data_IF_812705732115
#
_entry.id   IF_812705732115
#
_cell.length_a   1.000
_cell.length_b   1.000
_cell.length_c   1.000
_cell.angle_alpha   90.00
_cell.angle_beta   90.00
_cell.angle_gamma   90.00
#
_symmetry.space_group_name_H-M   'P 1'
#
loop_
_entity.id
_entity.type
_entity.pdbx_description
1 polymer ?
#
# COMPACT_ATOMS: atom_id res chain seq x y z
N UNK A 1 -9.19 3.32 -15.77
CA UNK A 1 -8.81 2.42 -14.66
C UNK A 1 -8.07 3.22 -13.58
N UNK A 2 -8.24 2.96 -12.49
CA UNK A 2 -7.38 3.72 -11.21
C UNK A 2 -6.35 3.01 -10.78
N UNK A 3 -5.14 3.92 -11.53
CA UNK A 3 -3.63 2.77 -11.90
C UNK A 3 -3.14 3.42 -10.49
N UNK A 4 -2.33 2.71 -9.62
CA UNK A 4 -1.15 2.77 -8.80
C UNK A 4 0.15 2.43 -9.10
N UNK A 5 0.76 3.13 -8.69
CA UNK A 5 2.28 3.53 -9.18
C UNK A 5 3.01 2.60 -7.86
N UNK A 6 3.93 1.02 -7.64
CA UNK A 6 4.41 0.95 -6.75
C UNK A 6 6.27 1.54 -6.94
N UNK A 7 6.23 2.32 -6.44
CA UNK A 7 7.85 2.50 -5.84
C UNK A 7 8.33 1.74 -5.05
N UNK A 8 9.34 0.98 -5.81
CA UNK A 8 10.99 0.57 -5.02
C UNK A 8 12.31 0.62 -5.56
N UNK A 9 13.43 0.06 -4.86
CA UNK A 9 14.48 0.33 -5.47
C UNK A 9 15.16 2.03 -5.54
N UNK A 10 15.46 2.29 -6.21
CA UNK A 10 16.39 3.44 -7.14
C UNK A 10 14.80 4.94 -6.95
N UNK A 11 13.84 4.67 -7.48
CA UNK A 11 13.12 4.94 -7.34
C UNK A 11 12.30 5.76 -6.31
N UNK A 12 12.36 5.02 -4.99
CA UNK A 12 12.02 5.22 -3.80
C UNK A 12 13.33 6.22 -3.08
N UNK A 13 14.22 6.16 -3.51
CA UNK A 13 15.42 7.14 -3.18
C UNK A 13 15.99 8.29 -3.89
N UNK A 14 15.12 8.53 -5.14
CA UNK A 14 14.77 9.91 -5.65
C UNK A 14 13.91 10.58 -5.49
N UNK A 15 12.90 9.64 -4.94
CA UNK A 15 11.74 10.75 -4.69
C UNK A 15 11.92 11.50 -2.97
N UNK A 16 12.58 10.50 -1.79
CA UNK A 16 12.90 10.38 -1.09
C UNK A 16 14.09 11.56 -0.66
N UNK A 17 14.84 12.57 -2.06
CA UNK A 17 15.93 13.22 -1.91
C UNK A 17 15.38 14.19 -2.75
N UNK A 18 13.71 14.56 -3.11
CA UNK A 18 13.10 15.61 -3.62
C UNK A 18 13.32 15.66 -4.88
N UNK A 19 13.51 14.19 -6.23
CA UNK A 19 13.54 14.03 -7.44
C UNK A 19 12.11 13.77 -7.59
N UNK A 20 11.13 14.71 -7.86
CA UNK A 20 10.13 14.04 -8.70
C UNK A 20 9.91 13.93 -9.73
N UNK A 21 10.93 14.10 -10.92
CA UNK A 21 10.31 13.99 -12.06
C UNK A 21 9.49 12.79 -13.07
N UNK A 22 10.47 11.63 -12.30
CA UNK A 22 9.65 10.43 -12.94
C UNK A 22 8.04 10.47 -12.35
N UNK A 23 7.39 10.91 -11.13
CA UNK A 23 6.62 11.38 -10.74
C UNK A 23 5.26 11.83 -12.40
N UNK A 24 5.68 12.93 -12.80
CA UNK A 24 5.45 13.38 -13.90
C UNK A 24 5.19 12.72 -15.37
N UNK A 25 6.20 11.21 -15.38
CA UNK A 25 6.02 10.29 -16.03
C UNK A 25 5.15 9.51 -16.30
N UNK A 26 4.46 8.84 -14.41
CA UNK A 26 3.66 8.10 -13.99
C UNK A 26 2.56 8.97 -14.03
N UNK A 27 2.08 10.38 -14.14
CA UNK A 27 1.01 11.24 -14.34
C UNK A 27 0.56 11.24 -15.93
N UNK A 28 1.38 10.96 -16.55
CA UNK A 28 1.17 10.95 -18.24
C UNK A 28 0.68 9.68 -18.85
N UNK A 29 1.00 8.51 -17.78
CA UNK A 29 0.68 7.36 -18.50
C UNK A 29 -0.65 7.22 -17.68
N UNK A 30 -1.51 8.13 -16.97
CA UNK A 30 -2.89 7.49 -16.33
C UNK A 30 -2.85 7.47 -14.83
N UNK A 31 -1.49 7.42 -14.05
CA UNK A 31 -1.41 7.10 -12.63
C UNK A 31 -1.69 8.19 -11.86
N UNK A 32 -2.56 7.88 -11.01
CA UNK A 32 -3.20 8.96 -9.93
C UNK A 32 -2.70 8.88 -8.38
N UNK A 33 -2.17 7.46 -8.47
CA UNK A 33 -1.58 6.95 -6.86
C UNK A 33 -0.15 6.47 -7.06
N UNK A 34 0.47 6.70 -6.03
CA UNK A 34 2.05 6.50 -6.10
C UNK A 34 2.50 5.71 -4.90
N UNK A 35 2.78 4.52 -4.65
CA UNK A 35 2.99 3.82 -3.08
C UNK A 35 4.45 3.89 -3.12
N UNK A 36 5.14 4.65 -1.60
CA UNK A 36 6.48 4.63 -1.44
C UNK A 36 6.59 3.46 -0.75
N UNK A 37 7.50 2.30 -0.91
CA UNK A 37 8.06 1.87 0.05
C UNK A 37 9.43 1.79 0.49
N UNK A 38 9.45 2.48 1.42
CA UNK A 38 11.03 3.10 2.00
C UNK A 38 11.66 2.13 3.44
N UNK A 39 11.64 1.21 3.10
CA UNK A 39 12.03 -0.09 3.62
C UNK A 39 13.46 -0.83 3.16
N UNK A 40 14.23 -1.00 4.07
CA UNK A 40 15.72 -1.62 3.50
C UNK A 40 15.50 -2.76 2.90
N UNK A 41 15.05 -3.74 2.52
CA UNK A 41 14.75 -4.68 1.39
C UNK A 41 14.63 -4.31 0.33
N UNK A 42 13.83 -3.14 0.35
CA UNK A 42 14.05 -2.10 -1.23
C UNK A 42 15.09 -1.52 -1.67
N UNK A 43 15.80 -1.58 -0.47
CA UNK A 43 17.53 -0.77 -1.06
C UNK A 43 17.55 1.06 -0.27
N UNK A 44 16.47 1.18 0.46
CA UNK A 44 16.24 2.39 0.78
C UNK A 44 17.41 2.56 2.21
N UNK A 45 18.06 3.41 2.29
CA UNK A 45 19.11 3.90 3.28
C UNK A 45 18.25 4.33 4.81
N UNK A 46 17.51 3.46 5.68
CA UNK A 46 16.26 3.52 6.87
C UNK A 46 17.09 4.97 7.64
N UNK A 47 17.94 4.76 8.11
CA UNK A 47 18.75 6.32 8.88
C UNK A 47 18.60 7.13 7.83
N UNK A 48 18.26 7.46 6.83
CA UNK A 48 17.84 8.82 6.69
C UNK A 48 16.55 9.43 6.40
N UNK A 49 15.26 8.46 6.85
CA UNK A 49 14.36 8.89 7.18
C UNK A 49 13.68 10.33 8.14
N UNK A 50 14.59 10.36 8.71
CA UNK A 50 13.52 11.38 9.40
C UNK A 50 14.05 12.72 8.57
N UNK A 51 15.24 12.66 7.95
CA UNK A 51 15.45 13.97 7.33
C UNK A 51 14.55 13.68 5.86
N UNK A 52 14.57 12.93 5.20
CA UNK A 52 13.86 12.18 4.03
C UNK A 52 12.37 12.67 4.39
N UNK A 53 11.70 12.08 5.78
CA UNK A 53 9.90 13.12 6.09
C UNK A 53 9.68 14.61 5.23
N UNK A 54 11.10 15.61 5.49
CA UNK A 54 10.65 16.91 5.29
C UNK A 54 10.42 17.48 3.91
N UNK A 55 11.55 16.49 3.52
CA UNK A 55 11.73 16.42 1.32
C UNK A 55 10.43 15.87 1.34
N UNK A 56 9.58 14.64 1.64
CA UNK A 56 9.12 14.05 0.66
C UNK A 56 7.62 15.18 0.86
N UNK A 57 7.30 15.67 2.50
CA UNK A 57 6.62 16.74 2.52
C UNK A 57 6.37 18.09 1.35
N UNK A 58 7.86 18.20 1.13
CA UNK A 58 7.43 19.07 -0.09
C UNK A 58 7.30 18.43 -1.38
N UNK A 59 7.58 17.42 -1.32
CA UNK A 59 7.14 16.44 -3.15
C UNK A 59 5.76 16.51 -2.70
N UNK A 60 5.38 15.72 -1.96
CA UNK A 60 3.81 15.57 -1.84
C UNK A 60 2.62 16.94 -2.03
N UNK A 61 3.16 18.34 -1.69
CA UNK A 61 2.51 19.44 -1.38
C UNK A 61 2.63 19.78 -2.88
N UNK A 62 3.70 19.49 -3.75
CA UNK A 62 4.40 19.55 -5.33
C UNK A 62 3.34 19.39 -6.02
N UNK A 63 2.71 17.85 -5.70
CA UNK A 63 2.33 16.78 -6.50
C UNK A 63 1.09 16.79 -6.20
N UNK A 64 -0.22 17.49 -5.52
CA UNK A 64 -1.47 17.63 -5.04
C UNK A 64 -2.59 16.57 -5.61
N UNK A 65 -2.39 16.76 -7.01
CA UNK A 65 -2.96 15.66 -7.98
C UNK A 65 -2.87 14.29 -7.92
N UNK A 66 -1.79 13.57 -7.56
CA UNK A 66 -1.38 12.28 -6.91
C UNK A 66 -1.39 12.07 -5.65
N UNK A 67 -2.36 11.20 -5.14
CA UNK A 67 -2.48 10.23 -3.50
C UNK A 67 -1.09 9.77 -3.38
N UNK A 68 -0.35 10.00 -2.14
CA UNK A 68 0.78 9.51 -1.87
C UNK A 68 0.00 8.34 -0.69
N UNK A 69 0.40 6.88 -1.55
CA UNK A 69 0.42 5.69 -0.01
C UNK A 69 1.82 5.18 0.71
N UNK A 70 1.70 5.65 1.82
CA UNK A 70 3.02 5.57 2.33
C UNK A 70 2.89 4.18 3.23
N UNK A 71 4.11 3.11 3.03
CA UNK A 71 4.12 1.90 3.69
C UNK A 71 4.27 2.55 5.21
N UNK A 72 3.44 1.94 6.19
CA UNK A 72 3.34 2.03 7.54
C UNK A 72 3.88 0.87 8.04
N UNK A 73 5.38 0.79 8.59
CA UNK A 73 5.96 -0.23 9.40
C UNK A 73 6.34 0.65 10.69
N UNK A 74 7.06 -0.73 11.43
CA UNK A 74 7.80 0.44 12.73
C UNK A 74 9.03 0.66 12.21
N UNK A 75 9.96 0.06 10.87
CA UNK A 75 11.60 0.43 10.40
C UNK A 75 10.57 2.03 9.97
N UNK A 76 9.74 2.07 8.89
CA UNK A 76 9.10 2.86 8.40
C UNK A 76 8.46 4.48 8.61
N UNK A 77 8.81 4.21 10.41
CA UNK A 77 8.11 5.13 11.58
C UNK A 77 8.13 6.46 11.38
N UNK A 78 9.93 6.86 11.21
CA UNK A 78 10.13 8.32 11.26
C UNK A 78 10.33 9.01 10.11
N UNK A 79 9.49 8.06 8.77
CA UNK A 79 9.28 8.67 7.39
C UNK A 79 7.65 9.14 7.36
N UNK A 80 6.61 7.62 8.42
CA UNK A 80 4.89 7.99 8.57
C UNK A 80 4.63 8.97 9.37
N UNK A 81 5.18 9.17 10.73
CA UNK A 81 4.71 9.62 11.65
C UNK A 81 4.39 10.99 11.54
N UNK A 82 5.33 11.93 10.44
CA UNK A 82 5.18 13.05 10.75
C UNK A 82 3.62 13.89 9.87
N UNK A 83 3.40 12.80 9.11
CA UNK A 83 2.15 12.29 8.32
C UNK A 83 1.14 12.39 8.70
N UNK A 84 0.60 11.72 9.85
CA UNK A 84 -0.31 11.43 10.97
C UNK A 84 -0.53 12.73 12.01
N UNK A 85 0.76 13.24 12.11
CA UNK A 85 0.43 14.40 13.38
C UNK A 85 0.19 15.59 12.67
N UNK A 86 0.51 15.65 11.16
CA UNK A 86 0.25 17.18 10.18
C UNK A 86 -0.44 16.67 9.06
N UNK A 87 -2.24 15.86 9.21
CA UNK A 87 -2.72 15.42 8.06
C UNK A 87 -2.87 15.92 6.97
N UNK A 88 -2.03 15.13 5.90
CA UNK A 88 -2.06 15.56 4.47
C UNK A 88 -3.07 15.13 3.19
N UNK A 89 -4.03 15.92 3.22
CA UNK A 89 -4.81 14.99 2.83
C UNK A 89 -5.22 15.02 1.25
N UNK A 90 -3.82 14.30 0.42
CA UNK A 90 -3.62 13.83 -0.52
C UNK A 90 -2.31 12.54 0.15
N UNK A 91 -2.74 12.24 1.37
CA UNK A 91 -1.74 11.27 1.81
C UNK A 91 -2.76 10.14 2.94
N UNK A 92 -2.36 8.60 2.29
CA UNK A 92 -3.08 7.62 2.67
C UNK A 92 -1.73 6.35 2.84
N UNK A 93 -2.05 5.57 4.03
CA UNK A 93 -1.36 5.00 4.50
C UNK A 93 -1.28 3.23 4.34
N UNK A 94 -0.56 2.38 3.64
CA UNK A 94 -0.32 0.89 3.62
C UNK A 94 -0.24 0.37 4.92
N UNK A 95 -0.67 -0.34 5.35
CA UNK A 95 -0.39 -1.30 7.07
C UNK A 95 0.27 -2.44 7.06
N UNK A 96 1.21 -2.35 6.71
CA UNK A 96 2.43 -3.70 6.06
C UNK A 96 3.73 -3.87 7.39
N UNK A 97 3.17 -4.84 8.01
CA UNK A 97 4.12 -4.92 9.02
C UNK A 97 5.14 -6.20 8.49
N UNK A 98 4.83 -6.66 7.55
CA UNK A 98 5.30 -7.83 6.32
C UNK A 98 6.71 -7.22 5.87
N UNK A 99 6.32 -5.65 5.88
CA UNK A 99 7.53 -5.44 4.94
C UNK A 99 7.64 -6.00 3.79
N UNK A 100 6.59 -5.99 2.89
CA UNK A 100 6.66 -7.04 1.56
C UNK A 100 6.79 -8.39 1.65
N UNK A 101 7.19 -8.92 2.86
CA UNK A 101 7.65 -10.55 2.89
C UNK A 101 6.20 -11.71 3.05
N UNK A 102 5.11 -10.94 2.67
CA UNK A 102 3.71 -12.03 3.26
C UNK A 102 3.56 -12.91 4.09
N UNK A 103 4.00 -11.78 5.73
CA UNK A 103 3.87 -12.53 6.78
C UNK A 103 2.32 -11.95 7.47
N UNK A 104 1.17 -12.91 7.65
CA UNK A 104 0.40 -12.19 8.36
C UNK A 104 0.67 -11.23 9.99
N UNK A 105 -0.09 -10.29 9.87
CA UNK A 105 -0.11 -9.73 10.82
C UNK A 105 -1.33 -10.64 12.41
N UNK A 106 -0.61 -10.71 13.36
CA UNK A 106 -1.20 -11.24 14.85
C UNK A 106 -2.78 -10.21 15.32
N UNK A 107 -2.70 -8.82 14.91
CA UNK A 107 -3.84 -8.15 15.04
C UNK A 107 -3.94 -6.94 14.10
N UNK A 108 -5.04 -6.43 14.04
CA UNK A 108 -5.19 -5.54 12.83
C UNK A 108 -5.56 -4.01 13.80
N UNK A 109 -4.62 -3.20 13.70
CA UNK A 109 -4.94 -1.41 13.59
C UNK A 109 -6.24 -1.27 13.08
N UNK A 110 -7.30 -0.60 13.94
CA UNK A 110 -8.17 0.37 13.19
C UNK A 110 -8.24 0.94 12.40
N UNK A 111 -9.07 1.33 11.02
CA UNK A 111 -8.60 2.59 10.22
C UNK A 111 -9.16 4.00 11.17
N UNK A 112 -8.32 5.19 10.94
CA UNK A 112 -8.09 5.89 11.78
C UNK A 112 -9.39 6.68 10.80
N UNK A 113 -9.71 8.04 11.29
CA UNK A 113 -10.61 8.80 10.78
C UNK A 113 -9.75 10.03 9.81
N UNK A 114 -8.77 9.95 10.13
CA UNK A 114 -7.53 11.52 9.82
C UNK A 114 -7.57 10.88 8.16
N UNK A 115 -7.11 9.96 8.15
CA UNK A 115 -6.38 9.29 6.46
C UNK A 115 -6.85 7.82 5.94
N UNK A 116 -7.10 7.81 4.74
CA UNK A 116 -7.40 6.57 4.10
C UNK A 116 -6.17 5.35 4.68
N UNK A 117 -7.34 4.16 4.81
CA UNK A 117 -6.06 3.40 5.17
C UNK A 117 -6.58 2.07 4.00
N UNK A 118 -5.01 1.31 4.03
CA UNK A 118 -4.77 -0.18 2.86
C UNK A 118 -4.47 -1.34 4.21
N UNK A 119 -4.94 -2.78 3.76
CA UNK A 119 -3.82 -3.78 4.71
C UNK A 119 -3.25 -4.14 3.67
N UNK A 120 -2.03 -4.65 4.24
CA UNK A 120 -1.32 -5.77 3.04
C UNK A 120 -0.68 -6.54 4.09
N UNK A 121 0.41 -8.03 3.73
CA UNK A 121 0.85 -8.63 4.49
C UNK A 121 0.45 -10.02 4.63
N UNK A 122 0.79 -11.10 3.65
CA UNK A 122 -0.05 -12.52 3.56
C UNK A 122 -1.00 -12.69 2.96
N UNK A 123 -1.76 -11.31 2.78
CA UNK A 123 -3.08 -11.71 2.16
C UNK A 123 -3.35 -12.59 0.82
N UNK A 124 -4.30 -13.26 0.56
CA UNK A 124 -4.52 -14.58 -0.58
C UNK A 124 -5.79 -15.33 -0.75
N UNK A 125 -5.75 -16.05 -1.82
CA UNK A 125 -6.78 -17.03 -1.91
C UNK A 125 -7.28 -17.54 -0.66
N UNK A 126 -6.48 -17.80 0.18
CA UNK A 126 -6.33 -19.31 1.52
C UNK A 126 -7.28 -18.33 2.41
N UNK A 127 -7.23 -17.08 2.84
CA UNK A 127 -7.22 -16.47 3.97
C UNK A 127 -7.55 -15.17 3.66
N UNK A 128 -7.94 -14.50 2.56
CA UNK A 128 -8.43 -13.63 2.54
C UNK A 128 -10.17 -13.09 3.49
N UNK A 129 -10.99 -13.93 3.48
CA UNK A 129 -12.21 -13.91 4.55
C UNK A 129 -12.05 -13.78 5.49
N UNK A 130 -11.19 -14.61 6.51
CA UNK A 130 -10.57 -14.47 7.85
C UNK A 130 -9.98 -13.03 8.18
N UNK A 131 -9.30 -13.18 7.02
CA UNK A 131 -8.58 -11.43 7.17
C UNK A 131 -9.75 -10.30 7.27
N UNK A 132 -10.30 -10.19 6.48
CA UNK A 132 -11.12 -9.45 5.80
C UNK A 132 -12.60 -9.70 7.16
N UNK A 133 -12.82 -10.47 8.02
CA UNK A 133 -13.79 -10.28 9.12
C UNK A 133 -13.26 -10.19 9.86
N UNK A 134 -11.62 -10.39 9.95
CA UNK A 134 -10.83 -9.69 11.18
C UNK A 134 -10.56 -8.23 11.02
N UNK A 135 -10.62 -7.77 10.08
CA UNK A 135 -10.30 -6.12 10.11
C UNK A 135 -11.76 -5.36 10.17
N UNK A 136 -13.14 -5.85 9.65
CA UNK A 136 -14.44 -5.52 9.51
C UNK A 136 -14.43 -5.73 11.43
N UNK A 137 -13.98 -6.74 11.85
CA UNK A 137 -14.11 -6.16 13.63
C UNK A 137 -13.92 -5.26 14.12
N UNK A 138 -13.16 -4.40 13.58
CA UNK A 138 -12.37 -2.89 14.20
C UNK A 138 -12.10 -2.37 13.54
N UNK A 139 -13.03 -2.58 11.91
CA UNK A 139 -13.02 -0.87 11.15
C UNK A 139 -14.07 -0.51 12.04
N UNK A 140 -15.42 -0.60 12.23
CA UNK A 140 -16.29 -0.30 11.92
C UNK A 140 -17.12 0.30 10.70
N UNK A 141 -17.62 1.27 10.58
CA UNK A 141 -18.21 1.62 8.99
C UNK A 141 -17.43 3.08 8.61
N UNK A 142 -16.03 2.50 9.03
CA UNK A 142 -15.01 3.21 8.28
C UNK A 142 -14.43 2.30 7.06
N UNK A 143 -14.36 2.64 5.87
CA UNK A 143 -13.62 2.09 4.74
C UNK A 143 -12.57 1.90 4.50
N UNK A 144 -11.34 0.97 3.86
CA UNK A 144 -10.50 0.31 3.84
C UNK A 144 -10.67 -0.47 2.65
N UNK A 145 -8.99 -0.65 2.08
CA UNK A 145 -8.61 -1.42 1.04
C UNK A 145 -7.78 -2.66 1.87
N UNK A 146 -7.53 -3.30 0.90
CA UNK A 146 -6.43 -4.68 0.98
C UNK A 146 -5.74 -4.70 -0.38
N UNK A 147 -4.27 -5.36 0.16
CA UNK A 147 -3.34 -5.05 -0.98
C UNK A 147 -2.89 -6.78 -1.13
N UNK A 148 -2.23 -6.64 -2.46
CA UNK A 148 -1.90 -8.32 -2.14
C UNK A 148 -0.50 -8.16 -3.69
N UNK A 149 0.71 -8.66 -3.20
CA UNK A 149 1.62 -9.03 -3.94
C UNK A 149 1.86 -10.76 -4.64
N UNK A 150 2.88 -11.54 -3.63
CA UNK A 150 3.14 -12.77 -3.45
C UNK A 150 2.49 -13.35 -3.58
N UNK A 151 0.92 -13.30 -2.63
CA UNK A 151 -0.07 -14.22 -2.73
C UNK A 151 -0.41 -14.65 -4.40
N UNK A 152 -0.27 -13.35 -4.75
CA UNK A 152 -1.25 -13.13 -6.68
C UNK A 152 -0.06 -14.20 -7.44
N UNK A 153 1.00 -14.12 -7.26
CA UNK A 153 2.26 -14.74 -8.18
C UNK A 153 2.14 -16.25 -8.01
N UNK A 154 2.72 -17.13 -9.45
CA UNK A 154 2.94 -18.27 -9.36
C UNK A 154 3.95 -18.29 -10.17
N UNK A 155 5.13 -19.39 -10.20
CA UNK A 155 5.87 -19.97 -11.03
C UNK A 155 5.66 -20.57 -11.72
N UNK A 156 5.45 -20.25 -13.25
CA UNK A 156 5.22 -21.29 -14.39
C UNK A 156 6.46 -21.42 -15.23
N UNK A 157 6.89 -22.73 -15.19
CA UNK A 157 8.16 -23.55 -15.79
C UNK A 157 9.34 -22.21 -15.87
N UNK A 158 9.35 -21.98 -14.35
CA UNK A 158 10.71 -21.22 -13.74
C UNK A 158 10.32 -19.82 -13.71
N UNK A 159 9.44 -19.22 -14.17
CA UNK A 159 8.85 -17.61 -14.32
C UNK A 159 7.65 -17.41 -13.19
N UNK A 160 8.51 -16.24 -12.30
CA UNK A 160 7.63 -16.29 -11.47
C UNK A 160 6.83 -14.71 -12.31
N UNK A 161 5.32 -15.18 -12.27
CA UNK A 161 4.18 -14.39 -13.18
C UNK A 161 2.83 -14.01 -12.28
N UNK A 162 2.67 -13.16 -12.75
CA UNK A 162 0.74 -12.73 -11.98
C UNK A 162 0.10 -13.86 -12.57
N UNK A 163 -0.94 -14.69 -11.61
CA UNK A 163 -2.00 -15.83 -11.71
C UNK A 163 -3.17 -14.54 -11.62
N UNK A 164 -3.77 -14.58 -12.89
CA UNK A 164 -4.95 -14.15 -12.87
C UNK A 164 -6.51 -15.13 -12.23
N UNK A 165 -6.20 -16.53 -12.24
CA UNK A 165 -6.90 -16.83 -11.20
C UNK A 165 -6.25 -17.15 -10.06
N UNK A 166 -5.40 -16.69 -9.56
CA UNK A 166 -5.79 -16.78 -7.68
C UNK A 166 -6.30 -15.78 -7.63
N UNK A 167 -6.12 -14.32 -8.73
CA UNK A 167 -7.13 -12.94 -8.18
C UNK A 167 -8.17 -13.23 -8.61
N UNK A 168 -8.89 -13.70 -9.74
CA UNK A 168 -9.83 -14.27 -9.92
C UNK A 168 -10.72 -15.28 -8.13
N UNK A 169 -9.94 -15.88 -7.78
CA UNK A 169 -10.35 -16.81 -7.03
C UNK A 169 -10.83 -15.88 -5.39
N UNK A 170 -9.79 -14.86 -4.87
CA UNK A 170 -9.94 -13.66 -3.86
C UNK A 170 -11.25 -13.11 -4.11
N UNK A 171 -11.16 -12.58 -5.60
CA UNK A 171 -12.68 -11.70 -5.96
C UNK A 171 -13.87 -12.61 -5.70
N UNK A 172 -13.80 -13.81 -6.16
CA UNK A 172 -14.95 -14.21 -5.70
C UNK A 172 -14.96 -15.03 -4.80
N UNK A 173 -14.09 -15.58 -3.55
CA UNK A 173 -14.32 -15.47 -2.17
C UNK A 173 -14.70 -14.36 -1.34
N UNK A 174 -14.58 -13.19 -1.85
CA UNK A 174 -14.91 -11.90 -1.24
C UNK A 174 -16.25 -11.47 -1.52
N UNK A 175 -16.65 -11.58 -2.66
CA UNK A 175 -18.19 -11.15 -3.08
C UNK A 175 -19.10 -12.57 -2.49
N UNK A 176 -18.43 -13.61 -2.56
CA UNK A 176 -19.54 -14.69 -2.13
C UNK A 176 -19.56 -15.05 -0.71
N UNK A 177 -18.30 -14.71 -0.17
CA UNK A 177 -18.25 -15.21 1.54
C UNK A 177 -18.77 -13.68 2.34
N UNK A 178 -18.65 -12.47 2.24
CA UNK A 178 -18.70 -11.30 2.70
C UNK A 178 -19.74 -10.52 2.33
N UNK A 179 -20.63 -11.23 1.12
CA UNK A 179 -21.79 -10.75 0.91
C UNK A 179 -21.96 -9.59 0.17
N UNK A 180 -21.31 -8.81 -0.57
CA UNK A 180 -20.72 -7.64 -1.49
C UNK A 180 -21.77 -8.17 -2.69
N UNK A 181 -22.18 -8.95 -3.09
CA UNK A 181 -22.94 -9.27 -4.64
C UNK A 181 -23.52 -8.19 -5.31
N UNK A 182 -23.76 -7.47 -4.46
CA UNK A 182 -24.11 -6.03 -5.13
C UNK A 182 -23.44 -5.26 -6.27
N UNK A 183 -22.32 -5.41 -6.00
CA UNK A 183 -20.82 -4.71 -6.47
C UNK A 183 -19.95 -5.56 -6.93
N UNK A 184 -20.35 -6.73 -7.76
CA UNK A 184 -19.39 -7.80 -8.91
C UNK A 184 -20.23 -8.00 -9.48
N UNK A 185 -21.68 -7.60 -10.18
CA UNK A 185 -22.31 -7.63 -11.22
C UNK A 185 -22.20 -6.59 -12.44
#
# INVERSE_FOLDING_TARGET
>A
MKLAAHLCGSRVNEVLRGDDSFLKTLMSLGFKRVQINATSVNGVDTSTLPSASKILRTVISGNRELEFILQRSEETRELWEPFVAEVEGNVSMLFDESKGTGVLPSTYTPPPSQYPVGYAGGIGPSNVVSVLDSILKVSGEKDFWIDMESSLRSNVDGVDSFDVMKCQRVIRRVCEEVGLYQFCS
#
